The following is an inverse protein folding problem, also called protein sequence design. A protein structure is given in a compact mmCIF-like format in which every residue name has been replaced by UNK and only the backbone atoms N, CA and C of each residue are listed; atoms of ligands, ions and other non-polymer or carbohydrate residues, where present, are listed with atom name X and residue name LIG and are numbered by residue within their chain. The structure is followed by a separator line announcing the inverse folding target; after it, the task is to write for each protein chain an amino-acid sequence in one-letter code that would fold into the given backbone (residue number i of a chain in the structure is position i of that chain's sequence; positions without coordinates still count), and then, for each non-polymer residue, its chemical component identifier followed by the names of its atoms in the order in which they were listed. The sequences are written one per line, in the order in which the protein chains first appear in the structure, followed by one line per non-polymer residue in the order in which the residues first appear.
data_IF_786755866914
#
_entry.id   IF_786755866914
#
_cell.length_a   1.000
_cell.length_b   1.000
_cell.length_c   1.000
_cell.angle_alpha   90.00
_cell.angle_beta   90.00
_cell.angle_gamma   90.00
#
_symmetry.space_group_name_H-M   'P 1'
#
loop_
_entity.id
_entity.type
_entity.pdbx_description
1 polymer ?
#
# COMPACT_ATOMS: atom_id res chain seq x y z
N UNK A 1 -8.86 -0.33 22.06
CA UNK A 1 -7.11 -0.06 21.53
C UNK A 1 -7.25 -1.50 20.52
N UNK A 2 -7.07 -0.55 19.39
CA UNK A 2 -7.06 -1.92 18.16
C UNK A 2 -5.64 -2.62 17.85
N UNK A 3 -5.81 -3.77 17.59
CA UNK A 3 -5.24 -4.60 16.90
C UNK A 3 -3.91 -4.34 16.55
N UNK A 4 -3.44 -2.82 16.40
CA UNK A 4 -2.07 -2.49 15.08
C UNK A 4 -2.16 -3.22 13.71
N UNK A 5 -1.53 -3.22 12.80
CA UNK A 5 -1.35 -3.25 11.90
C UNK A 5 -0.91 -5.25 11.86
N UNK A 6 -1.59 -6.14 10.96
CA UNK A 6 -1.31 -7.03 10.49
C UNK A 6 -0.36 -7.17 9.05
N UNK A 7 0.60 -7.66 9.16
CA UNK A 7 1.69 -7.51 8.63
C UNK A 7 2.37 -8.86 7.86
N UNK A 8 2.93 -8.93 6.95
CA UNK A 8 3.74 -10.49 6.76
C UNK A 8 5.06 -10.39 7.34
N UNK A 9 5.53 -11.12 8.13
CA UNK A 9 6.86 -11.58 8.52
C UNK A 9 8.10 -11.11 7.63
N UNK A 10 8.97 -10.19 7.24
CA UNK A 10 9.75 -9.92 6.58
C UNK A 10 11.36 -9.90 6.83
N UNK A 11 12.36 -10.76 6.28
CA UNK A 11 13.46 -10.76 6.35
C UNK A 11 14.44 -9.70 5.83
N UNK A 12 13.63 -8.59 5.61
CA UNK A 12 14.45 -7.43 4.98
C UNK A 12 15.33 -6.63 5.82
N UNK A 13 16.21 -5.79 5.52
CA UNK A 13 17.02 -5.02 6.28
C UNK A 13 16.14 -3.29 6.39
N UNK A 14 15.67 -3.14 5.31
CA UNK A 14 15.00 -2.17 4.77
C UNK A 14 13.53 -1.46 4.62
N UNK A 15 13.29 -2.56 5.30
CA UNK A 15 11.32 -2.69 5.57
C UNK A 15 10.47 -2.82 4.43
N UNK A 16 9.03 -2.65 4.57
CA UNK A 16 8.26 -3.61 3.55
C UNK A 16 8.10 -2.84 2.02
N UNK A 17 8.66 -2.12 1.77
CA UNK A 17 8.63 -1.51 0.09
C UNK A 17 8.67 -2.26 -0.74
N UNK A 18 8.43 -2.44 -1.75
CA UNK A 18 8.50 -3.19 -2.99
C UNK A 18 9.93 -3.14 -3.48
N UNK A 19 10.38 -1.67 -3.63
CA UNK A 19 11.44 -1.17 -3.89
C UNK A 19 12.68 -1.79 -3.94
N UNK A 20 12.83 -2.01 -2.45
CA UNK A 20 13.72 -2.44 -1.32
C UNK A 20 13.65 -3.64 -1.13
N UNK A 21 13.07 -4.71 -2.05
CA UNK A 21 12.92 -6.05 -1.57
C UNK A 21 11.82 -6.63 -0.86
N UNK A 22 11.17 -5.81 -0.45
CA UNK A 22 9.57 -5.89 0.43
C UNK A 22 8.65 -6.56 -0.46
N UNK A 23 7.41 -7.00 0.48
CA UNK A 23 6.05 -7.54 -0.13
C UNK A 23 5.15 -6.24 0.10
N UNK A 24 5.44 -5.23 0.22
CA UNK A 24 4.41 -4.19 0.17
C UNK A 24 3.83 -3.85 2.04
N UNK A 25 3.30 -3.18 2.34
CA UNK A 25 2.51 -2.59 3.53
C UNK A 25 0.94 -3.13 3.90
N UNK A 26 0.50 -3.24 4.88
CA UNK A 26 -0.61 -4.16 4.74
C UNK A 26 -1.75 -2.44 4.89
N UNK A 27 -0.94 -1.60 5.59
CA UNK A 27 -1.74 -0.12 5.24
C UNK A 27 -1.23 1.13 4.87
N UNK A 28 -1.71 2.30 4.56
CA UNK A 28 -0.94 3.71 4.48
C UNK A 28 -0.25 3.84 5.81
N UNK A 29 -0.74 3.51 7.02
CA UNK A 29 -0.78 4.08 8.53
C UNK A 29 0.78 3.27 8.97
N UNK A 30 0.72 2.08 8.52
CA UNK A 30 2.08 1.06 8.55
C UNK A 30 3.29 1.71 8.04
N UNK A 31 3.26 2.30 6.41
CA UNK A 31 4.24 2.85 5.30
C UNK A 31 4.68 4.25 6.40
N UNK A 32 3.46 5.22 6.71
CA UNK A 32 3.74 6.31 7.17
C UNK A 32 4.38 6.33 8.43
N UNK A 33 4.05 5.49 9.17
CA UNK A 33 5.09 5.42 10.88
C UNK A 33 6.29 5.01 10.65
N UNK A 34 6.64 4.09 9.61
CA UNK A 34 7.89 3.58 9.06
C UNK A 34 8.89 4.87 8.71
N UNK A 35 8.10 5.56 7.25
CA UNK A 35 8.87 6.79 6.97
C UNK A 35 9.27 7.89 8.53
N UNK A 36 8.36 8.13 9.14
CA UNK A 36 8.33 8.90 10.29
C UNK A 36 9.43 8.31 11.28
N UNK A 37 9.64 7.12 11.86
CA UNK A 37 10.90 6.13 12.40
C UNK A 37 12.22 6.77 11.65
N UNK A 38 11.96 6.59 10.15
CA UNK A 38 13.47 6.90 9.71
C UNK A 38 14.00 8.01 9.22
N UNK A 39 12.87 8.89 8.77
CA UNK A 39 12.88 10.31 8.21
C UNK A 39 12.70 11.24 8.65
N UNK A 40 11.34 10.98 9.87
CA UNK A 40 11.59 11.64 11.19
C UNK A 40 10.12 12.67 10.21
N UNK A 41 9.48 12.11 9.92
CA UNK A 41 7.83 12.54 8.81
C UNK A 41 7.63 12.00 7.94
N UNK A 42 6.38 11.38 7.79
CA UNK A 42 5.81 10.75 6.67
C UNK A 42 5.84 11.55 5.43
N UNK A 43 6.56 11.02 4.27
CA UNK A 43 6.35 11.71 2.80
C UNK A 43 5.12 10.69 2.16
N UNK A 44 3.99 9.22 2.47
CA UNK A 44 3.55 9.14 1.60
C UNK A 44 2.08 9.66 2.46
N UNK A 45 1.73 10.43 1.00
CA UNK A 45 0.37 11.52 1.34
C UNK A 45 -0.69 9.82 1.35
N UNK A 46 -2.37 10.54 1.88
CA UNK A 46 -3.18 10.02 1.90
C UNK A 46 -3.82 10.37 0.18
N UNK A 47 -4.98 9.20 -0.18
CA UNK A 47 -5.47 9.91 -1.42
C UNK A 47 -6.52 10.87 -1.41
N UNK A 48 -6.20 11.13 -2.27
CA UNK A 48 -6.85 12.80 -2.87
C UNK A 48 -7.90 13.02 -3.81
N UNK A 49 -8.40 13.60 -3.96
CA UNK A 49 -10.32 13.59 -4.90
C UNK A 49 -9.28 13.42 -6.50
N UNK A 50 -10.07 12.67 -6.76
CA UNK A 50 -9.65 12.24 -8.17
C UNK A 50 -8.55 11.05 -8.69
N UNK A 51 -7.74 10.88 -7.17
CA UNK A 51 -7.24 9.79 -7.74
C UNK A 51 -7.63 8.27 -7.52
N UNK A 52 -7.35 7.55 -8.64
CA UNK A 52 -8.00 6.45 -8.81
C UNK A 52 -6.80 5.21 -8.35
N UNK A 53 -8.01 3.95 -7.89
CA UNK A 53 -7.08 2.68 -6.75
C UNK A 53 -7.59 1.75 -7.89
N UNK A 54 -6.87 0.80 -8.39
CA UNK A 54 -7.06 -0.52 -9.18
C UNK A 54 -6.72 -1.01 -8.13
N UNK A 55 -6.88 -2.52 -8.75
CA UNK A 55 -6.39 -3.75 -8.24
C UNK A 55 -7.08 -4.88 -8.73
N UNK A 56 -6.27 -5.41 -9.28
CA UNK A 56 -5.99 -6.54 -10.17
C UNK A 56 -5.48 -7.99 -9.64
N UNK A 57 -5.87 -8.97 -10.56
CA UNK A 57 -4.94 -10.13 -10.42
C UNK A 57 -4.89 -10.85 -11.61
N UNK A 58 -3.59 -10.97 -12.07
CA UNK A 58 -2.94 -11.49 -13.02
C UNK A 58 -2.43 -13.14 -13.03
N UNK A 59 -2.65 -13.62 -14.04
CA UNK A 59 -2.29 -15.45 -14.12
C UNK A 59 -1.09 -15.20 -14.72
N UNK A 60 0.13 -15.96 -15.41
CA UNK A 60 1.35 -16.14 -15.57
C UNK A 60 2.06 -15.85 -16.94
N UNK A 61 0.71 -15.47 -17.79
CA UNK A 61 0.43 -14.65 -19.15
C UNK A 61 0.14 -13.37 -18.96
N UNK A 62 0.04 -12.63 -17.72
CA UNK A 62 -0.19 -11.27 -17.52
C UNK A 62 -1.75 -11.04 -18.18
N UNK A 63 -2.45 -11.88 -18.05
CA UNK A 63 -3.87 -11.78 -18.62
C UNK A 63 -4.63 -11.79 -17.23
N UNK A 64 -5.94 -11.06 -17.13
CA UNK A 64 -6.65 -10.67 -15.82
C UNK A 64 -7.10 -12.17 -15.91
N UNK A 65 -7.11 -12.49 -14.09
CA UNK A 65 -7.95 -13.51 -14.34
C UNK A 65 -9.45 -12.94 -14.10
N UNK A 66 -9.93 -11.79 -13.16
CA UNK A 66 -11.01 -11.20 -12.65
C UNK A 66 -11.74 -10.13 -13.20
N UNK A 67 -11.18 -9.27 -13.76
CA UNK A 67 -11.01 -8.10 -14.33
C UNK A 67 -10.36 -7.28 -13.45
N UNK A 68 -10.41 -6.34 -13.11
CA UNK A 68 -10.02 -5.37 -12.43
C UNK A 68 -10.96 -4.24 -11.85
N UNK A 69 -10.96 -4.18 -10.15
CA UNK A 69 -11.98 -3.53 -9.35
C UNK A 69 -11.34 -2.19 -9.55
N UNK A 70 -11.40 -0.96 -10.35
CA UNK A 70 -11.07 0.25 -10.70
C UNK A 70 -12.30 1.39 -9.95
N UNK A 71 -11.74 2.22 -9.18
CA UNK A 71 -12.14 3.38 -8.28
C UNK A 71 -11.67 4.51 -8.13
N UNK A 72 -12.53 5.82 -8.18
CA UNK A 72 -12.18 7.43 -8.35
C UNK A 72 -12.38 6.94 -7.20
N UNK A 73 -11.67 8.12 -6.69
CA UNK A 73 -11.77 8.80 -5.18
C UNK A 73 -12.46 9.92 -5.31
N UNK A 74 -14.14 10.38 -4.69
CA UNK A 74 -14.85 11.44 -4.62
C UNK A 74 -15.05 11.81 -3.35
N UNK A 75 -15.11 13.35 -3.52
CA UNK A 75 -15.23 13.95 -2.05
C UNK A 75 -16.89 13.87 -2.22
N UNK A 76 -17.82 13.24 -1.16
CA UNK A 76 -19.02 13.60 -1.08
C UNK A 76 -19.07 14.88 -0.88
N UNK A 77 -20.09 15.65 -1.58
CA UNK A 77 -20.28 17.30 -1.04
C UNK A 77 -21.75 17.13 -0.27
#
# INVERSE_FOLDING_TARGET
IGSGTVSNKQGTDYGSAIVQGGVGYSCIAEVRMIETIRDGKPSTSFMANGDTVRIEMLDDQQQSIFGAIEQRVSVLN
#
